data_IF_334246848219
#
_entry.id   IF_334246848219
#
_cell.length_a   1.000
_cell.length_b   1.000
_cell.length_c   1.000
_cell.angle_alpha   90.00
_cell.angle_beta   90.00
_cell.angle_gamma   90.00
#
_symmetry.space_group_name_H-M   'P 1'
#
loop_
_entity.id
_entity.type
_entity.pdbx_description
1 polymer ?
#
# COMPACT_ATOMS: atom_id res chain seq x y z
N UNK A 1 -71.29 0.18 -1.78
CA UNK A 1 -70.87 -0.19 -2.78
C UNK A 1 -69.39 -0.65 -2.22
N UNK A 2 -68.91 -1.45 -2.32
CA UNK A 2 -67.59 -1.94 -1.44
C UNK A 2 -67.25 -2.36 -2.61
N UNK A 3 -65.51 -2.15 -2.73
CA UNK A 3 -64.42 -2.27 -3.73
C UNK A 3 -63.50 -3.22 -2.75
N UNK A 4 -63.75 -4.40 -2.80
CA UNK A 4 -62.09 -5.31 -2.21
C UNK A 4 -61.04 -5.16 -2.54
N UNK A 5 -59.76 -4.39 -2.07
CA UNK A 5 -58.76 -4.65 -2.18
C UNK A 5 -57.94 -6.14 -2.20
N UNK A 6 -57.61 -6.91 -2.74
CA UNK A 6 -56.78 -8.02 -3.05
C UNK A 6 -55.36 -7.95 -2.29
N UNK A 7 -55.36 -8.36 -1.52
CA UNK A 7 -53.59 -8.61 -0.65
C UNK A 7 -52.71 -9.22 -2.08
N UNK A 8 -52.14 -8.93 -2.69
CA UNK A 8 -51.06 -9.87 -3.43
C UNK A 8 -49.78 -10.42 -2.85
N UNK A 9 -49.53 -11.84 -2.75
CA UNK A 9 -48.65 -12.64 -1.89
C UNK A 9 -47.69 -12.26 -2.14
N UNK A 10 -46.84 -12.08 -1.06
CA UNK A 10 -44.96 -11.71 -0.92
C UNK A 10 -44.19 -12.89 -1.72
N UNK A 11 -45.29 -13.89 -2.39
CA UNK A 11 -44.26 -14.87 -3.33
C UNK A 11 -43.57 -13.69 -4.44
N UNK A 12 -44.61 -12.96 -5.17
CA UNK A 12 -44.15 -12.69 -6.48
C UNK A 12 -42.73 -11.64 -6.63
N UNK A 13 -43.01 -10.96 -5.50
CA UNK A 13 -41.84 -9.54 -5.72
C UNK A 13 -40.47 -10.65 -5.09
N UNK A 14 -39.88 -12.12 -4.43
CA UNK A 14 -38.73 -12.61 -4.41
C UNK A 14 -38.63 -13.55 -5.93
N UNK A 15 -39.61 -13.76 -6.28
CA UNK A 15 -39.55 -14.29 -7.67
C UNK A 15 -38.86 -13.38 -8.80
N UNK A 16 -39.45 -12.17 -8.60
CA UNK A 16 -39.00 -11.01 -9.78
C UNK A 16 -37.47 -10.25 -9.40
N UNK A 17 -37.18 -10.52 -7.94
CA UNK A 17 -35.77 -10.29 -7.78
C UNK A 17 -34.65 -11.41 -8.05
N UNK A 18 -35.56 -12.88 -7.66
CA UNK A 18 -34.80 -13.41 -8.00
C UNK A 18 -34.29 -13.49 -9.76
N UNK A 19 -35.14 -13.70 -10.47
CA UNK A 19 -35.08 -13.39 -12.30
C UNK A 19 -34.34 -11.88 -12.41
N UNK A 20 -34.20 -11.06 -11.67
CA UNK A 20 -33.72 -9.81 -12.14
C UNK A 20 -31.84 -10.52 -11.64
N UNK A 21 -31.49 -10.81 -10.76
CA UNK A 21 -29.70 -11.52 -10.30
C UNK A 21 -29.94 -12.44 -11.22
N UNK A 22 -30.68 -13.26 -11.85
CA UNK A 22 -30.09 -14.35 -12.94
C UNK A 22 -29.95 -13.90 -14.41
N UNK A 23 -30.51 -12.71 -14.69
CA UNK A 23 -30.26 -11.72 -15.80
C UNK A 23 -29.06 -11.33 -15.48
N UNK A 24 -29.08 -10.75 -14.71
CA UNK A 24 -27.04 -9.82 -14.50
C UNK A 24 -26.43 -10.89 -13.84
N UNK A 25 -26.19 -11.91 -13.92
CA UNK A 25 -25.56 -13.30 -13.33
C UNK A 25 -25.46 -13.94 -15.58
N UNK A 26 -26.25 -13.43 -15.83
CA UNK A 26 -26.25 -14.14 -17.17
C UNK A 26 -25.59 -13.33 -18.53
N UNK A 27 -25.55 -11.90 -17.77
CA UNK A 27 -24.95 -10.72 -18.75
C UNK A 27 -23.26 -10.66 -18.29
N UNK A 28 -23.22 -11.06 -17.37
CA UNK A 28 -21.55 -10.88 -16.94
C UNK A 28 -20.73 -12.82 -17.34
N UNK A 29 -21.48 -13.32 -17.88
CA UNK A 29 -20.80 -14.36 -18.41
C UNK A 29 -20.93 -14.56 -20.20
N UNK A 30 -21.56 -13.32 -20.91
CA UNK A 30 -22.02 -13.66 -21.96
C UNK A 30 -20.90 -12.02 -23.06
N UNK A 31 -20.36 -11.14 -21.90
CA UNK A 31 -19.40 -10.14 -22.10
C UNK A 31 -18.02 -10.40 -22.87
N UNK A 32 -17.97 -11.23 -24.21
CA UNK A 32 -16.77 -10.33 -24.78
C UNK A 32 -17.44 -9.26 -26.10
N UNK A 33 -17.26 -8.59 -25.53
CA UNK A 33 -17.74 -7.45 -27.13
C UNK A 33 -19.09 -6.84 -27.29
N UNK A 34 -19.11 -5.66 -26.80
CA UNK A 34 -19.69 -4.58 -27.65
C UNK A 34 -20.05 -3.69 -26.92
N UNK A 35 -19.14 -2.64 -27.30
CA UNK A 35 -18.78 -1.27 -26.75
C UNK A 35 -20.46 -0.83 -27.67
N UNK A 36 -21.44 -0.06 -26.37
CA UNK A 36 -22.55 0.52 -26.84
C UNK A 36 -21.99 2.18 -25.84
N UNK A 37 -21.69 3.61 -26.84
CA UNK A 37 -21.80 4.53 -26.14
C UNK A 37 -23.62 5.21 -25.76
N UNK A 38 -24.08 5.03 -25.01
CA UNK A 38 -25.10 5.58 -24.50
C UNK A 38 -25.27 6.53 -23.05
N UNK A 39 -25.38 7.85 -23.96
CA UNK A 39 -25.82 9.31 -22.49
C UNK A 39 -26.14 9.10 -21.85
N UNK A 40 -26.61 9.13 -20.38
CA UNK A 40 -27.89 9.00 -19.93
C UNK A 40 -28.34 10.47 -19.41
N UNK A 41 -29.09 10.67 -19.93
CA UNK A 41 -29.72 12.19 -19.42
C UNK A 41 -30.53 11.68 -17.56
N UNK A 42 -29.91 12.76 -16.60
CA UNK A 42 -30.09 12.68 -15.18
C UNK A 42 -31.73 12.99 -15.35
N UNK A 43 -32.29 12.82 -15.06
CA UNK A 43 -33.94 13.34 -14.75
C UNK A 43 -34.07 13.30 -12.96
N UNK A 44 -33.94 14.51 -13.05
CA UNK A 44 -34.48 14.96 -11.85
C UNK A 44 -35.64 14.76 -11.03
N UNK A 45 -36.01 13.95 -10.78
CA UNK A 45 -37.82 13.84 -9.96
C UNK A 45 -37.50 14.23 -8.96
N UNK A 46 -38.17 14.86 -8.73
CA UNK A 46 -38.80 16.15 -7.50
C UNK A 46 -40.36 15.33 -6.97
N UNK A 47 -40.06 14.62 -5.95
CA UNK A 47 -41.13 14.02 -5.04
C UNK A 47 -41.57 14.14 -3.74
N UNK A 48 -41.93 14.71 -3.27
CA UNK A 48 -42.51 15.48 -2.06
C UNK A 48 -42.36 14.86 -0.54
N UNK A 49 -41.77 15.29 0.31
CA UNK A 49 -40.97 14.89 1.69
C UNK A 49 -42.34 14.13 2.32
N UNK A 50 -42.91 12.71 2.36
CA UNK A 50 -43.33 11.76 3.45
C UNK A 50 -43.00 10.76 3.06
N UNK A 51 -41.67 10.33 4.06
CA UNK A 51 -41.35 9.03 3.85
C UNK A 51 -40.22 8.56 4.27
N UNK A 52 -39.14 9.36 4.71
CA UNK A 52 -37.50 9.13 5.51
C UNK A 52 -37.63 7.27 5.62
N UNK A 53 -38.33 6.84 6.28
CA UNK A 53 -37.83 5.70 7.07
C UNK A 53 -37.73 4.57 6.23
N UNK A 54 -38.75 4.69 5.37
CA UNK A 54 -39.51 3.47 4.66
C UNK A 54 -37.99 3.34 3.09
N UNK A 55 -37.43 4.58 2.87
CA UNK A 55 -36.30 4.75 2.01
C UNK A 55 -35.30 4.25 2.96
N UNK A 56 -34.88 4.68 3.78
CA UNK A 56 -33.78 4.32 4.69
C UNK A 56 -33.68 2.69 5.04
N UNK A 57 -34.77 2.28 5.19
CA UNK A 57 -35.34 0.45 4.84
C UNK A 57 -34.92 0.15 4.08
N UNK A 58 -35.45 0.61 3.00
CA UNK A 58 -35.45 -0.34 2.04
C UNK A 58 -33.77 -0.25 1.17
N UNK A 59 -33.27 0.65 1.76
CA UNK A 59 -31.76 1.22 0.94
C UNK A 59 -30.52 -0.17 2.05
N UNK A 60 -31.27 0.18 2.96
CA UNK A 60 -30.25 -0.82 4.04
C UNK A 60 -30.38 -2.05 3.42
N UNK A 61 -31.81 -2.66 3.95
CA UNK A 61 -32.58 -3.69 2.71
C UNK A 61 -31.33 -4.23 1.52
N UNK A 62 -31.10 -3.13 0.63
CA UNK A 62 -31.14 -3.87 -0.61
C UNK A 62 -29.26 -3.85 -0.30
N UNK A 63 -28.85 -2.91 0.30
CA UNK A 63 -27.14 -3.15 0.55
C UNK A 63 -26.84 -4.21 1.33
N UNK A 64 -27.71 -4.18 2.03
CA UNK A 64 -27.67 -6.25 3.08
C UNK A 64 -27.70 -7.29 1.69
N UNK A 65 -28.26 -7.09 1.10
CA UNK A 65 -28.37 -8.38 0.34
C UNK A 65 -27.50 -8.17 -0.70
N UNK A 66 -26.91 -6.94 -1.30
CA UNK A 66 -25.74 -7.38 -2.36
C UNK A 66 -24.57 -7.51 -1.69
N UNK A 67 -24.57 -7.19 0.12
CA UNK A 67 -23.04 -7.28 0.40
C UNK A 67 -23.13 -9.19 0.71
N UNK A 68 -24.14 -9.82 1.13
CA UNK A 68 -24.49 -11.46 1.16
C UNK A 68 -24.04 -11.65 -0.26
N UNK A 69 -24.29 -11.44 -1.83
CA UNK A 69 -24.46 -11.64 -2.98
C UNK A 69 -22.43 -11.92 -3.25
N UNK A 70 -22.16 -10.47 -2.56
CA UNK A 70 -20.53 -10.71 -2.72
C UNK A 70 -20.09 -11.34 -1.92
N UNK A 71 -20.34 -11.85 -0.45
CA UNK A 71 -19.71 -13.11 -0.02
C UNK A 71 -19.84 -14.15 -0.41
N UNK A 72 -21.26 -15.01 -0.75
CA UNK A 72 -21.08 -16.06 -1.36
C UNK A 72 -20.36 -16.14 -2.68
N UNK A 73 -20.28 -15.54 -3.39
CA UNK A 73 -19.37 -15.02 -4.72
C UNK A 73 -17.39 -15.42 -4.17
N UNK A 74 -17.34 -14.82 -3.57
CA UNK A 74 -16.00 -14.64 -2.96
C UNK A 74 -15.86 -16.04 -2.36
N UNK A 75 -16.95 -16.68 -1.55
CA UNK A 75 -16.68 -17.61 -1.02
C UNK A 75 -16.45 -18.97 -1.96
N UNK A 76 -17.27 -18.80 -3.09
CA UNK A 76 -16.84 -19.64 -4.23
C UNK A 76 -15.90 -19.42 -4.84
N UNK A 77 -15.33 -18.36 -4.90
CA UNK A 77 -13.71 -18.37 -5.26
C UNK A 77 -12.59 -18.40 -4.06
N UNK A 78 -12.66 -18.71 -3.05
CA UNK A 78 -12.04 -19.08 -1.81
C UNK A 78 -11.83 -20.80 -2.20
N UNK A 79 -12.68 -21.12 -2.43
CA UNK A 79 -13.22 -22.14 -2.53
C UNK A 79 -12.17 -23.32 -3.78
N UNK A 80 -12.11 -22.20 -4.87
CA UNK A 80 -11.76 -22.68 -6.31
C UNK A 80 -10.34 -22.53 -6.00
N UNK A 81 -9.58 -21.01 -5.36
CA UNK A 81 -8.57 -20.44 -5.55
C UNK A 81 -7.60 -21.53 -4.52
N UNK A 82 -8.17 -21.85 -3.15
CA UNK A 82 -7.34 -22.83 -2.20
C UNK A 82 -7.95 -24.28 -2.20
N UNK A 83 -8.90 -24.51 -2.67
CA UNK A 83 -9.65 -25.92 -2.19
C UNK A 83 -10.34 -26.57 -1.04
N UNK A 84 -10.47 -27.30 -0.34
CA UNK A 84 -10.97 -28.02 0.66
C UNK A 84 -10.02 -27.84 1.93
N UNK A 85 -9.68 -26.84 2.15
CA UNK A 85 -8.45 -26.43 3.44
C UNK A 85 -9.61 -25.47 4.28
N UNK A 86 -9.57 -25.77 5.76
CA UNK A 86 -9.82 -24.39 6.55
C UNK A 86 -9.60 -23.44 6.56
N UNK A 87 -10.83 -22.62 6.28
CA UNK A 87 -10.83 -20.93 6.68
C UNK A 87 -11.33 -20.35 7.64
N UNK A 88 -10.61 -19.68 8.36
CA UNK A 88 -11.21 -18.64 9.58
C UNK A 88 -11.39 -17.25 8.77
N UNK A 89 -12.90 -17.07 9.07
CA UNK A 89 -13.24 -15.45 8.27
C UNK A 89 -12.94 -14.73 9.95
N UNK A 90 -12.00 -13.86 9.53
CA UNK A 90 -11.58 -12.86 10.85
C UNK A 90 -12.35 -11.73 11.22
N UNK A 91 -13.05 -11.22 9.65
CA UNK A 91 -14.04 -10.28 9.45
C UNK A 91 -14.74 -10.64 8.49
N UNK A 92 -16.27 -10.10 7.86
CA UNK A 92 -16.23 -9.88 6.80
C UNK A 92 -15.07 -9.58 5.59
N UNK A 93 -15.23 -9.96 4.31
CA UNK A 93 -14.24 -9.80 3.86
C UNK A 93 -13.17 -9.75 3.98
N UNK A 94 -12.42 -10.24 5.05
CA UNK A 94 -11.15 -11.16 5.50
C UNK A 94 -11.32 -12.50 6.22
N UNK A 95 -10.09 -13.49 5.21
CA UNK A 95 -10.41 -14.47 5.92
C UNK A 95 -8.89 -14.60 6.04
N UNK A 96 -8.51 -15.55 6.91
CA UNK A 96 -7.30 -16.18 6.83
C UNK A 96 -6.96 -17.81 6.67
N UNK A 97 -6.31 -18.29 6.17
CA UNK A 97 -5.93 -19.59 5.75
C UNK A 97 -4.81 -19.96 6.51
N UNK A 98 -4.76 -21.24 6.83
CA UNK A 98 -3.09 -22.19 6.94
C UNK A 98 -3.06 -23.46 6.11
N UNK A 99 -1.88 -23.86 5.13
CA UNK A 99 -1.67 -24.75 4.55
C UNK A 99 -0.68 -25.23 4.18
N UNK A 100 -0.56 -26.66 4.28
CA UNK A 100 0.49 -26.89 3.16
C UNK A 100 0.80 -27.58 2.33
N UNK A 101 1.55 -26.82 1.58
CA UNK A 101 1.90 -27.44 0.40
C UNK A 101 3.40 -28.08 -0.02
N UNK A 102 3.42 -28.46 -1.01
CA UNK A 102 4.81 -29.11 -1.26
C UNK A 102 5.33 -28.60 -2.35
N UNK A 103 6.70 -28.11 -2.80
CA UNK A 103 7.33 -27.91 -3.70
C UNK A 103 8.53 -28.55 -3.86
N UNK A 104 8.33 -28.66 -5.00
CA UNK A 104 9.65 -29.99 -5.65
C UNK A 104 9.80 -30.98 -4.87
N UNK A 105 8.75 -31.82 -4.12
CA UNK A 105 8.81 -32.47 -2.75
C UNK A 105 9.02 -31.96 -1.42
N UNK A 106 9.75 -31.06 -1.33
CA UNK A 106 9.92 -29.94 -0.16
C UNK A 106 8.66 -29.23 0.35
N UNK A 107 7.93 -30.04 2.07
CA UNK A 107 6.56 -29.25 2.43
C UNK A 107 7.20 -27.77 2.20
N UNK A 108 6.00 -26.78 2.18
CA UNK A 108 6.33 -25.53 3.13
C UNK A 108 5.03 -25.22 3.52
N UNK A 109 4.92 -24.88 4.70
CA UNK A 109 3.42 -23.75 5.92
C UNK A 109 3.35 -22.12 5.25
N UNK A 110 2.04 -22.47 4.86
CA UNK A 110 1.74 -20.85 4.08
C UNK A 110 0.64 -20.18 5.11
N UNK A 111 1.09 -19.18 5.92
CA UNK A 111 -0.72 -18.40 5.75
C UNK A 111 -0.89 -17.42 5.24
N UNK A 112 -1.92 -17.44 4.73
CA UNK A 112 -2.75 -16.35 3.89
C UNK A 112 -3.82 -15.92 4.82
N UNK A 113 -3.25 -14.50 4.10
CA UNK A 113 -4.84 -13.65 4.43
C UNK A 113 -5.44 -13.02 3.06
N UNK A 114 -6.51 -13.38 2.99
CA UNK A 114 -7.17 -12.89 1.59
C UNK A 114 -8.27 -11.66 1.93
N UNK A 115 -8.28 -10.17 1.55
CA UNK A 115 -8.94 -9.42 1.50
C UNK A 115 -10.30 -9.12 -0.05
N UNK A 116 -11.39 -8.84 0.59
CA UNK A 116 -11.70 -8.36 -0.67
C UNK A 116 -12.30 -7.56 -0.25
N UNK A 117 -12.06 -6.15 -0.88
CA UNK A 117 -13.09 -4.98 -0.57
C UNK A 117 -14.09 -4.62 -0.95
N UNK A 118 -14.45 -5.61 -1.97
CA UNK A 118 -15.89 -5.31 -2.12
C UNK A 118 -16.80 -5.72 -1.66
N UNK A 119 -16.55 -6.59 -0.75
CA UNK A 119 -17.52 -7.17 0.27
C UNK A 119 -17.30 -6.12 1.52
N UNK A 120 -16.46 -5.60 2.03
CA UNK A 120 -16.21 -4.57 2.96
C UNK A 120 -15.01 -3.41 2.64
N UNK A 121 -15.41 -2.37 2.26
CA UNK A 121 -14.81 -1.11 1.82
C UNK A 121 -14.14 -0.28 3.60
N UNK A 122 -14.96 -1.18 4.53
CA UNK A 122 -14.02 -0.19 5.54
C UNK A 122 -13.03 -0.31 5.83
N UNK A 123 -12.72 -1.92 5.40
CA UNK A 123 -11.24 -2.16 5.47
C UNK A 123 -10.39 -1.88 5.10
N UNK A 124 -9.44 -0.92 5.53
CA UNK A 124 -8.15 -0.11 4.59
C UNK A 124 -6.99 -1.01 4.73
N UNK A 125 -5.96 -1.07 3.95
CA UNK A 125 -4.88 -1.70 3.68
C UNK A 125 -3.82 -0.30 3.87
N UNK A 126 -2.79 -0.49 4.77
CA UNK A 126 -2.12 0.51 5.05
C UNK A 126 -0.76 0.38 5.16
N UNK A 127 0.40 0.72 4.98
CA UNK A 127 1.71 0.54 5.58
C UNK A 127 1.51 1.59 6.73
N UNK A 128 2.71 1.36 8.04
CA UNK A 128 2.53 1.55 9.07
C UNK A 128 4.04 1.44 9.50
N UNK A 129 4.52 2.46 9.96
CA UNK A 129 6.07 2.73 10.71
C UNK A 129 6.27 2.46 11.82
N UNK A 130 7.48 1.88 12.02
CA UNK A 130 7.97 0.98 13.62
C UNK A 130 8.05 2.58 14.53
N UNK A 131 7.80 3.77 14.52
CA UNK A 131 8.08 4.75 15.16
C UNK A 131 7.61 6.02 14.46
N UNK A 132 7.87 6.99 15.35
CA UNK A 132 7.48 8.58 14.23
C UNK A 132 8.42 9.00 13.61
N UNK A 133 10.16 8.78 13.47
CA UNK A 133 11.08 8.94 12.67
C UNK A 133 11.47 7.27 12.32
N UNK A 134 11.89 7.39 10.77
CA UNK A 134 12.69 6.32 10.07
C UNK A 134 13.33 5.10 10.43
N UNK A 135 14.23 5.72 11.64
CA UNK A 135 15.19 5.18 12.04
C UNK A 135 15.06 4.01 13.75
N UNK A 136 13.67 3.36 13.54
CA UNK A 136 13.12 2.62 14.39
C UNK A 136 12.35 1.23 14.05
N UNK A 137 12.91 0.66 14.90
CA UNK A 137 12.49 -0.81 14.67
C UNK A 137 11.05 -1.18 15.55
N UNK A 138 10.77 -1.92 15.20
CA UNK A 138 9.32 -2.57 16.02
C UNK A 138 8.58 -3.98 15.67
N UNK A 139 8.34 -4.66 16.49
CA UNK A 139 7.69 -6.08 16.03
C UNK A 139 6.36 -5.71 15.63
N UNK A 140 5.75 -6.88 14.41
CA UNK A 140 5.12 -6.36 13.64
C UNK A 140 3.48 -6.29 14.37
N UNK A 141 3.32 -7.35 15.55
CA UNK A 141 2.30 -7.15 16.69
C UNK A 141 2.05 -5.80 17.65
N UNK A 142 3.36 -5.40 18.05
CA UNK A 142 3.54 -3.99 18.43
C UNK A 142 3.14 -2.87 17.52
N UNK A 143 3.55 -3.16 16.23
CA UNK A 143 2.92 -1.68 15.15
C UNK A 143 1.40 -1.86 14.71
N UNK A 144 1.05 -3.32 15.19
CA UNK A 144 -0.34 -3.68 14.96
C UNK A 144 -1.31 -2.97 15.82
N UNK A 145 -1.44 -3.62 17.36
CA UNK A 145 -1.36 -2.75 18.32
C UNK A 145 -1.54 -1.34 18.55
N UNK A 146 -0.40 -0.24 18.47
CA UNK A 146 -0.18 0.70 18.01
C UNK A 146 -1.26 1.50 17.00
N UNK A 147 -1.65 0.81 15.82
CA UNK A 147 -2.42 1.01 14.95
C UNK A 147 -3.86 0.95 14.96
N UNK A 148 -4.35 0.52 15.79
CA UNK A 148 -5.72 -0.62 16.29
C UNK A 148 -5.90 -1.72 15.12
N UNK A 149 -4.74 -2.02 14.25
CA UNK A 149 -4.90 -3.50 13.46
C UNK A 149 -4.86 -4.62 13.50
N UNK A 150 -6.28 -5.18 12.81
CA UNK A 150 -6.77 -6.36 13.34
C UNK A 150 -5.73 -7.45 12.76
N UNK A 151 -5.61 -7.37 11.61
CA UNK A 151 -4.37 -7.87 10.61
C UNK A 151 -3.08 -7.57 9.99
N UNK A 152 -2.28 -8.02 10.53
CA UNK A 152 -0.75 -7.16 9.70
C UNK A 152 0.26 -8.54 9.40
N UNK A 153 1.28 -8.02 8.03
CA UNK A 153 2.60 -8.99 7.97
C UNK A 153 3.51 -7.96 7.94
N UNK A 154 5.08 -8.34 8.34
CA UNK A 154 5.66 -7.33 7.89
C UNK A 154 5.97 -6.67 6.44
N UNK A 155 6.46 -5.44 6.49
CA UNK A 155 6.74 -4.69 5.54
C UNK A 155 8.22 -4.83 4.10
N UNK A 156 8.53 -3.74 3.68
CA UNK A 156 9.50 -3.44 2.87
C UNK A 156 10.94 -4.10 3.50
N UNK A 157 11.81 -4.02 2.76
CA UNK A 157 13.00 -4.32 3.66
C UNK A 157 13.79 -3.29 3.95
N UNK A 158 14.87 -3.58 5.56
CA UNK A 158 15.22 -2.22 5.64
C UNK A 158 16.85 -2.54 6.26
N UNK A 159 17.86 -1.21 6.42
CA UNK A 159 19.18 -1.60 7.21
C UNK A 159 18.64 -2.09 8.44
N UNK A 160 19.48 -3.61 8.66
CA UNK A 160 18.87 -3.79 10.40
C UNK A 160 20.04 -2.86 11.64
N UNK A 161 20.93 -2.02 11.17
CA UNK A 161 21.38 -1.42 12.00
C UNK A 161 20.84 0.00 12.24
N UNK A 162 20.01 0.28 11.45
CA UNK A 162 19.45 1.96 11.48
C UNK A 162 18.04 1.78 11.60
N UNK A 163 17.23 0.49 11.19
CA UNK A 163 15.69 0.87 11.20
C UNK A 163 15.47 1.16 10.02
N UNK A 164 16.17 1.96 8.92
CA UNK A 164 15.81 3.22 7.53
C UNK A 164 15.35 2.10 6.77
N UNK A 165 14.03 2.08 6.19
CA UNK A 165 13.42 1.29 5.29
C UNK A 165 14.48 1.83 3.92
N UNK A 166 14.35 0.29 3.53
CA UNK A 166 14.82 0.72 1.76
C UNK A 166 13.91 0.59 0.69
N UNK A 167 13.85 1.21 -0.17
CA UNK A 167 13.06 1.82 -0.96
C UNK A 167 12.07 2.57 -0.49
N UNK A 168 11.31 2.87 -1.57
CA UNK A 168 10.58 3.77 -1.52
C UNK A 168 8.86 3.32 -0.49
N UNK A 169 8.62 4.12 0.31
CA UNK A 169 7.85 4.63 1.31
C UNK A 169 6.91 5.25 1.35
N UNK A 170 5.57 5.75 0.83
CA UNK A 170 4.69 6.57 1.06
C UNK A 170 3.04 6.29 1.87
N UNK A 171 2.91 7.49 2.80
CA UNK A 171 2.00 6.91 3.71
C UNK A 171 0.99 8.34 3.42
N UNK A 172 -0.40 8.18 3.27
CA UNK A 172 -1.37 9.48 2.86
C UNK A 172 -0.45 10.44 1.99
N UNK A 173 -0.19 10.31 0.88
CA UNK A 173 0.05 10.83 0.31
C UNK A 173 1.25 11.59 0.23
N UNK A 174 1.63 11.54 1.23
CA UNK A 174 3.80 11.68 1.58
C UNK A 174 4.59 10.76 1.60
N UNK A 175 5.49 11.31 0.57
CA UNK A 175 6.55 10.26 0.74
C UNK A 175 7.70 10.30 1.52
N UNK A 176 7.91 9.44 2.33
CA UNK A 176 8.71 9.35 3.31
C UNK A 176 10.10 8.75 3.04
N UNK A 177 10.45 7.57 2.24
CA UNK A 177 11.51 7.34 1.33
C UNK A 177 11.76 6.98 0.03
N UNK A 178 12.68 7.82 -0.62
CA UNK A 178 12.39 7.28 -2.18
C UNK A 178 13.26 5.63 -2.14
N UNK A 179 12.86 5.48 -3.64
CA UNK A 179 12.65 4.41 -4.37
C UNK A 179 15.17 3.78 -4.42
N UNK A 180 14.79 2.40 -4.79
CA UNK A 180 16.38 2.10 -4.24
C UNK A 180 16.36 0.90 -5.51
N UNK A 181 16.89 0.91 -6.72
CA UNK A 181 17.37 0.76 -8.05
C UNK A 181 15.98 0.46 -8.74
N UNK A 182 15.16 1.40 -8.76
CA UNK A 182 13.83 1.42 -9.63
C UNK A 182 12.93 -0.45 -9.48
N UNK A 183 13.21 -0.93 -8.07
CA UNK A 183 12.54 -1.56 -7.53
C UNK A 183 10.82 -1.44 -8.12
N UNK A 184 10.50 -2.61 -7.86
CA UNK A 184 9.01 -2.90 -7.63
C UNK A 184 8.36 -2.36 -6.24
N UNK A 185 6.91 -1.81 -6.40
CA UNK A 185 6.49 -1.05 -5.68
C UNK A 185 4.92 -1.37 -5.27
N UNK A 186 3.72 -1.87 -4.45
CA UNK A 186 2.39 -1.58 -4.42
C UNK A 186 2.06 0.04 -4.07
N UNK A 187 1.52 0.68 -4.83
CA UNK A 187 0.74 1.87 -5.11
C UNK A 187 -0.69 1.30 -4.59
N UNK A 188 -1.57 1.51 -3.47
CA UNK A 188 -2.89 1.43 -2.82
C UNK A 188 -3.56 2.78 -2.91
N UNK A 189 -4.59 2.74 -4.02
CA UNK A 189 -5.54 3.72 -3.91
C UNK A 189 -6.85 3.88 -3.23
N UNK A 190 -7.55 4.40 -3.55
CA UNK A 190 -8.97 4.29 -3.05
C UNK A 190 -9.99 4.08 -3.59
N UNK A 191 -9.88 3.35 -5.03
CA UNK A 191 -10.52 1.73 -5.23
C UNK A 191 -9.76 1.13 -6.34
N UNK A 192 -8.43 0.58 -5.32
CA UNK A 192 -8.03 -0.98 -5.55
C UNK A 192 -5.95 -0.45 -5.57
N UNK A 193 -5.48 -1.72 -6.46
CA UNK A 193 -4.03 -1.74 -5.96
C UNK A 193 -3.20 -1.27 -7.72
N UNK A 194 -1.97 -0.89 -7.71
CA UNK A 194 -1.47 -0.47 -8.92
C UNK A 194 0.24 -1.19 -8.16
N UNK A 195 0.59 -2.08 -9.18
CA UNK A 195 1.85 -2.82 -9.04
C UNK A 195 3.06 -2.35 -10.41
N UNK A 196 4.13 -1.75 -10.28
CA UNK A 196 5.16 -1.00 -11.41
C UNK A 196 6.85 -1.51 -10.87
N UNK A 197 7.24 -1.06 -11.09
CA UNK A 197 8.46 0.03 -11.01
C UNK A 197 8.45 1.33 -10.63
N UNK A 198 9.15 1.91 -9.76
CA UNK A 198 8.92 3.14 -9.15
C UNK A 198 10.45 4.01 -9.18
N UNK A 199 10.23 4.77 -9.51
CA UNK A 199 11.55 5.58 -10.04
C UNK A 199 11.02 6.97 -9.02
N UNK A 200 11.79 8.07 -8.48
CA UNK A 200 11.79 9.20 -8.05
C UNK A 200 12.30 10.35 -9.26
N UNK A 201 11.30 10.96 -9.38
CA UNK A 201 11.46 12.53 -10.14
C UNK A 201 11.33 13.45 -9.10
N UNK A 202 12.24 14.25 -8.40
CA UNK A 202 12.28 15.10 -7.97
C UNK A 202 13.42 16.12 -8.21
N UNK A 203 13.50 17.33 -8.02
CA UNK A 203 13.81 18.82 -8.22
C UNK A 203 13.31 19.70 -7.31
N UNK A 204 14.47 20.41 -6.89
CA UNK A 204 14.66 21.36 -6.36
C UNK A 204 14.66 22.97 -7.31
N UNK A 205 13.89 23.91 -7.10
CA UNK A 205 14.04 25.04 -7.74
C UNK A 205 14.38 26.28 -7.11
N UNK A 206 14.91 27.25 -7.52
CA UNK A 206 15.51 28.11 -7.10
C UNK A 206 15.69 29.49 -8.57
N UNK A 207 15.41 30.44 -8.40
CA UNK A 207 14.83 31.69 -9.44
C UNK A 207 15.11 31.42 -10.58
N UNK A 208 14.63 30.27 -11.25
CA UNK A 208 14.62 29.60 -12.36
C UNK A 208 15.31 28.82 -12.60
N UNK A 209 16.59 28.23 -11.92
CA UNK A 209 17.07 26.79 -11.82
C UNK A 209 16.81 26.04 -11.34
N UNK A 210 17.18 24.38 -11.57
CA UNK A 210 16.15 23.46 -11.40
C UNK A 210 17.99 22.71 -10.97
N UNK A 211 17.54 21.94 -9.54
CA UNK A 211 18.62 20.95 -9.31
C UNK A 211 17.37 20.02 -9.36
N UNK A 212 17.98 18.62 -9.93
CA UNK A 212 17.75 17.16 -9.32
C UNK A 212 18.05 16.69 -8.73
N UNK A 213 17.23 16.00 -7.91
CA UNK A 213 16.94 15.59 -6.11
C UNK A 213 17.26 13.82 -6.48
N UNK A 214 18.60 13.32 -6.43
CA UNK A 214 18.53 11.96 -6.42
C UNK A 214 18.06 10.95 -5.65
N UNK A 215 17.49 11.39 -4.52
CA UNK A 215 16.85 10.58 -3.33
C UNK A 215 16.17 11.22 -2.29
N UNK A 216 15.52 10.64 -1.00
CA UNK A 216 15.11 11.20 -0.29
C UNK A 216 15.02 10.41 0.88
N UNK A 217 15.53 10.48 2.31
CA UNK A 217 15.62 9.99 3.30
C UNK A 217 16.23 8.63 3.20
N UNK A 218 17.14 8.59 2.27
CA UNK A 218 18.03 7.52 1.96
C UNK A 218 19.42 7.57 2.74
N UNK A 219 20.20 6.27 2.61
CA UNK A 219 21.58 6.90 2.82
C UNK A 219 22.65 6.74 1.78
N UNK A 220 22.84 8.54 1.82
CA UNK A 220 24.15 9.05 0.77
C UNK A 220 25.01 7.87 -0.21
N UNK A 221 24.88 6.86 -0.87
CA UNK A 221 26.51 6.37 -1.29
C UNK A 221 27.00 6.68 -2.10
N UNK A 222 26.64 7.73 -3.22
CA UNK A 222 27.81 8.18 -4.02
C UNK A 222 27.80 10.02 -3.25
N UNK A 223 29.08 10.17 -3.72
CA UNK A 223 29.66 11.78 -3.83
C UNK A 223 29.04 12.98 -4.35
N UNK A 224 28.52 12.24 -5.76
CA UNK A 224 27.78 13.14 -6.53
C UNK A 224 25.83 13.31 -6.28
N UNK A 225 26.23 12.51 -5.66
CA UNK A 225 24.02 12.35 -5.82
C UNK A 225 23.99 14.02 -4.70
N UNK A 226 22.54 14.50 -4.73
CA UNK A 226 21.99 15.17 -4.11
C UNK A 226 20.66 14.60 -3.15
N UNK A 227 20.74 14.53 -2.08
CA UNK A 227 19.64 13.62 -1.23
C UNK A 227 18.83 14.80 -0.02
N UNK A 228 17.32 14.47 -0.05
CA UNK A 228 16.92 15.47 0.60
C UNK A 228 17.03 14.51 1.83
N UNK A 229 16.91 15.49 3.47
CA UNK A 229 16.46 14.74 4.59
C UNK A 229 15.33 15.92 5.48
N UNK A 230 14.12 14.79 5.59
CA UNK A 230 13.33 15.60 6.04
C UNK A 230 13.17 14.80 7.97
N UNK A 231 12.03 15.78 8.32
CA UNK A 231 12.47 15.76 9.61
C UNK A 231 11.76 14.11 10.05
N UNK A 232 11.73 13.07 9.12
CA UNK A 232 11.01 11.62 9.36
C UNK A 232 12.28 11.24 9.56
N UNK A 233 13.41 11.78 8.84
CA UNK A 233 14.66 10.83 8.98
C UNK A 233 15.05 10.92 10.65
N UNK A 234 14.88 12.00 10.80
CA UNK A 234 15.15 12.37 12.38
C UNK A 234 15.95 13.74 12.75
N UNK A 235 16.16 13.89 13.99
CA UNK A 235 16.67 15.62 14.67
C UNK A 235 17.72 16.02 13.37
N UNK A 236 18.79 14.99 13.28
CA UNK A 236 20.19 15.73 12.41
C UNK A 236 19.90 14.59 11.22
N UNK A 237 20.87 15.22 9.82
CA UNK A 237 21.22 14.71 8.79
C UNK A 237 22.05 13.58 9.14
N UNK A 238 22.55 12.60 8.15
CA UNK A 238 23.32 11.96 8.52
C UNK A 238 24.97 12.50 7.77
N UNK A 239 25.80 12.31 8.07
CA UNK A 239 27.22 12.68 7.59
C UNK A 239 27.40 12.61 5.91
N UNK A 240 27.75 13.95 5.26
CA UNK A 240 28.04 13.93 4.51
C UNK A 240 29.25 13.47 3.97
N UNK A 241 29.46 12.55 2.57
CA UNK A 241 30.69 12.26 1.95
C UNK A 241 31.87 13.57 1.98
N UNK A 242 32.80 13.25 1.36
CA UNK A 242 34.02 13.75 1.51
C UNK A 242 33.90 15.15 -0.04
N UNK A 243 33.77 16.41 0.42
CA UNK A 243 33.35 17.36 -0.48
C UNK A 243 31.68 17.68 -0.55
N UNK A 244 31.34 17.01 0.33
CA UNK A 244 29.88 17.07 0.46
C UNK A 244 29.71 18.44 1.24
N UNK A 245 28.26 19.20 1.31
CA UNK A 245 27.64 20.26 1.56
C UNK A 245 26.07 19.90 2.51
N UNK A 246 25.93 20.16 3.72
CA UNK A 246 24.43 20.37 3.89
C UNK A 246 23.90 21.77 4.16
N UNK A 247 22.79 21.70 3.59
CA UNK A 247 22.02 23.28 3.46
C UNK A 247 20.28 23.43 4.58
N UNK A 248 20.11 23.49 5.30
CA UNK A 248 19.47 23.31 6.07
C UNK A 248 18.01 24.46 5.54
N UNK A 249 17.04 23.95 4.94
CA UNK A 249 16.29 25.41 4.79
C UNK A 249 14.78 25.10 5.42
N UNK A 250 14.35 25.74 5.99
CA UNK A 250 13.38 26.62 6.33
C UNK A 250 12.52 27.40 5.73
N UNK A 251 11.23 26.96 5.52
CA UNK A 251 10.14 27.90 5.15
C UNK A 251 10.66 28.15 3.79
N UNK A 252 11.78 27.89 2.68
CA UNK A 252 12.16 27.65 1.44
C UNK A 252 13.37 28.95 1.74
N UNK A 253 14.09 29.60 2.65
CA UNK A 253 14.76 29.96 3.29
C UNK A 253 15.93 29.26 3.51
N UNK A 254 17.01 29.64 3.24
CA UNK A 254 18.82 28.74 3.64
C UNK A 254 18.87 29.56 5.36
N UNK A 255 18.94 28.43 6.24
CA UNK A 255 18.73 28.71 7.88
C UNK A 255 19.70 28.24 7.96
N UNK A 256 20.99 27.47 7.70
CA UNK A 256 22.09 27.03 7.98
C UNK A 256 23.25 26.12 6.58
N UNK A 257 24.29 26.45 6.84
CA UNK A 257 25.27 25.29 6.10
C UNK A 257 26.31 24.84 6.52
N UNK A 258 26.61 23.47 6.40
CA UNK A 258 27.90 22.75 7.33
C UNK A 258 28.17 21.70 6.39
N UNK A 259 29.62 21.73 6.80
CA UNK A 259 30.29 19.97 6.54
C UNK A 259 29.97 19.00 7.07
N UNK A 260 29.47 19.28 8.27
CA UNK A 260 28.99 18.38 9.00
C UNK A 260 27.29 18.09 9.61
N UNK A 261 27.00 17.19 10.15
CA UNK A 261 25.39 16.97 10.39
C UNK A 261 25.38 17.82 10.80
N UNK A 262 23.88 18.41 10.35
CA UNK A 262 23.19 19.45 10.94
C UNK A 262 21.34 19.45 11.41
N UNK A 263 21.24 20.25 12.17
CA UNK A 263 19.55 20.26 12.56
C UNK A 263 18.63 19.71 11.20
N UNK A 264 17.70 19.25 11.26
CA UNK A 264 16.97 18.67 10.52
C UNK A 264 15.08 20.00 10.98
N UNK A 265 15.24 20.96 10.25
CA UNK A 265 14.18 22.21 10.71
C UNK A 265 12.68 21.64 10.64
N UNK A 266 11.75 21.62 11.50
CA UNK A 266 10.59 21.94 11.34
C UNK A 266 10.18 22.39 10.18
N UNK A 267 9.27 21.67 9.40
CA UNK A 267 8.34 22.51 8.18
C UNK A 267 9.78 22.79 7.11
N UNK A 268 10.46 21.95 7.22
CA UNK A 268 11.63 22.35 6.25
C UNK A 268 12.70 21.03 5.83
N UNK A 269 13.92 20.84 5.46
CA UNK A 269 14.72 19.83 5.12
C UNK A 269 15.70 20.15 5.05
N UNK A 270 16.98 19.15 4.68
CA UNK A 270 17.96 19.24 4.59
C UNK A 270 18.22 18.97 3.21
N UNK A 271 19.45 19.61 2.25
CA UNK A 271 19.87 19.37 1.65
C UNK A 271 21.23 19.09 1.59
N UNK A 272 22.11 17.41 1.06
CA UNK A 272 22.94 17.01 1.36
C UNK A 272 23.83 17.14 -0.18
N UNK A 273 24.16 17.57 -0.57
CA UNK A 273 25.04 17.64 -1.93
C UNK A 273 26.41 17.92 -2.14
N UNK A 274 26.64 17.45 -3.46
CA UNK A 274 28.38 18.02 -3.92
C UNK A 274 28.98 19.91 -3.65
N UNK A 275 29.52 19.89 -3.07
CA UNK A 275 29.85 21.64 -3.02
C UNK A 275 29.57 22.46 -4.13
N UNK A 276 29.95 21.85 -5.13
CA UNK A 276 30.40 22.22 -6.61
C UNK A 276 28.76 22.86 -7.41
N UNK A 277 28.11 21.82 -7.14
CA UNK A 277 26.16 21.67 -7.33
C UNK A 277 25.63 22.60 -6.97
N UNK A 278 25.63 22.73 -5.57
CA UNK A 278 25.07 23.54 -4.43
C UNK A 278 25.29 24.72 -4.81
N UNK A 279 26.75 25.22 -4.83
CA UNK A 279 27.34 26.75 -4.96
C UNK A 279 26.77 27.33 -6.50
N UNK A 280 26.81 26.31 -7.57
CA UNK A 280 25.95 26.53 -8.97
C UNK A 280 24.41 26.98 -8.57
N UNK A 281 23.55 25.74 -7.83
CA UNK A 281 22.00 26.09 -7.88
C UNK A 281 21.68 27.56 -7.12
N UNK A 282 22.50 27.87 -6.17
CA UNK A 282 22.36 29.07 -5.12
C UNK A 282 23.23 30.24 -5.70
N UNK A 283 24.01 30.31 -6.69
CA UNK A 283 24.34 32.06 -7.17
C UNK A 283 23.27 32.68 -7.77
N UNK A 284 23.67 33.62 -7.29
CA UNK A 284 22.96 34.99 -7.27
C UNK A 284 23.96 35.59 -8.39
N UNK A 285 22.62 35.96 -9.22
CA UNK A 285 23.14 36.88 -10.79
C UNK A 285 23.32 38.10 -10.04
N UNK A 286 23.99 38.30 -10.30
CA UNK A 286 23.92 40.04 -9.78
C UNK A 286 23.79 41.22 -10.35
N UNK A 287 23.16 40.93 -11.50
CA UNK A 287 22.52 41.23 -12.87
C UNK A 287 21.06 41.50 -12.91
N UNK A 288 20.30 40.39 -11.82
CA UNK A 288 18.98 40.94 -12.22
C UNK A 288 17.96 41.25 -10.68
N UNK A 289 18.78 41.08 -9.83
CA UNK A 289 18.45 42.01 -8.46
C UNK A 289 18.27 44.04 -8.25
N UNK A 290 19.04 44.48 -9.18
CA UNK A 290 18.77 45.84 -9.18
C UNK A 290 17.43 46.25 -10.17
N UNK A 291 16.51 45.31 -10.56
CA UNK A 291 15.44 45.80 -11.44
C UNK A 291 14.00 45.66 -10.28
N UNK A 292 13.71 44.97 -9.41
CA UNK A 292 12.60 44.29 -8.48
C UNK A 292 12.82 44.80 -7.18
N UNK A 293 12.13 46.35 -7.23
CA UNK A 293 12.79 46.94 -5.65
C UNK A 293 10.53 46.43 -5.71
N UNK A 294 10.28 45.53 -5.40
CA UNK A 294 9.20 45.19 -4.73
C UNK A 294 8.96 43.28 -5.15
N UNK A 295 9.94 42.60 -4.31
CA UNK A 295 9.83 41.29 -4.37
C UNK A 295 9.76 40.06 -3.25
N UNK A 296 9.27 39.38 -2.98
CA UNK A 296 9.47 38.71 -2.10
C UNK A 296 10.81 38.12 -2.25
N UNK A 297 11.10 37.87 -0.61
CA UNK A 297 12.78 36.73 -1.10
C UNK A 297 12.61 35.72 -1.69
N UNK A 298 13.22 35.03 -2.62
CA UNK A 298 12.71 34.35 -3.58
C UNK A 298 12.86 32.99 -2.75
N UNK A 299 12.27 31.68 -2.81
CA UNK A 299 12.40 30.43 -1.81
C UNK A 299 12.84 29.31 -2.61
N UNK A 300 13.42 29.05 -2.04
CA UNK A 300 14.12 27.19 -3.18
C UNK A 300 12.22 26.64 -2.42
N UNK A 301 12.14 25.52 -4.05
CA UNK A 301 10.96 24.67 -3.38
C UNK A 301 11.40 23.27 -3.59
N UNK A 302 11.12 22.42 -3.19
CA UNK A 302 10.85 21.11 -3.42
C UNK A 302 9.63 20.50 -4.12
N UNK A 303 9.92 19.59 -5.49
CA UNK A 303 9.02 19.17 -6.56
C UNK A 303 9.41 18.10 -6.36
N UNK A 304 8.23 16.86 -5.64
CA UNK A 304 8.33 15.66 -5.69
C UNK A 304 7.69 14.78 -6.43
N UNK A 305 7.94 13.84 -7.44
CA UNK A 305 6.14 12.87 -7.95
C UNK A 305 7.42 11.76 -8.33
N UNK A 306 6.25 10.64 -8.19
CA UNK A 306 6.87 8.96 -9.03
C UNK A 306 6.80 9.19 -10.30
N UNK A 307 7.78 7.96 -10.74
CA UNK A 307 7.52 7.87 -12.11
C UNK A 307 7.16 6.29 -12.32
N UNK A 308 6.27 5.40 -12.54
CA UNK A 308 4.96 6.13 -13.49
C UNK A 308 4.51 7.28 -12.21
N UNK A 309 3.67 8.41 -12.94
CA UNK A 309 3.03 9.26 -12.19
C UNK A 309 1.87 8.72 -11.47
N UNK A 310 1.85 8.38 -10.21
CA UNK A 310 0.86 7.98 -9.09
C UNK A 310 -0.16 9.03 -8.64
N UNK A 311 -0.63 10.05 -9.06
CA UNK A 311 -1.36 10.80 -8.02
C UNK A 311 -2.61 10.60 -8.17
N UNK A 312 -3.25 9.20 -7.94
CA UNK A 312 -4.02 9.11 -7.22
C UNK A 312 -3.65 7.69 -6.43
N UNK A 313 -2.97 7.50 -5.68
CA UNK A 313 -1.75 6.51 -5.19
C UNK A 313 -1.70 7.22 -3.67
N UNK A 314 -2.41 6.69 -2.21
CA UNK A 314 -2.32 7.50 -0.72
C UNK A 314 -0.90 6.90 -0.57
N UNK A 315 -1.12 5.36 -0.67
CA UNK A 315 0.36 4.73 -0.19
C UNK A 315 0.80 4.18 -1.01
N UNK A 316 2.45 3.69 -0.60
CA UNK A 316 3.29 3.18 -1.23
C UNK A 316 3.93 2.07 -0.68
N UNK A 317 4.63 0.84 -0.89
CA UNK A 317 5.45 0.19 -0.11
C UNK A 317 6.33 -0.52 -0.60
N UNK A 318 7.12 0.04 -0.85
CA UNK A 318 8.12 -0.83 -1.71
C UNK A 318 8.74 -2.35 -1.37
N UNK A 319 9.09 -2.95 -2.30
CA UNK A 319 9.20 -4.04 -1.95
C UNK A 319 10.20 -4.81 -3.44
N UNK A 320 10.57 -6.21 -3.51
CA UNK A 320 10.54 -6.57 -4.68
C UNK A 320 11.26 -7.77 -4.40
N UNK A 321 11.85 -8.99 -5.39
CA UNK A 321 11.72 -8.88 -6.93
C UNK A 321 9.96 -8.74 -6.90
N UNK A 322 9.43 -8.41 -8.24
CA UNK A 322 8.42 -8.78 -9.07
C UNK A 322 7.89 -10.63 -8.77
N UNK A 323 7.15 -10.97 -8.81
CA UNK A 323 6.90 -12.40 -8.62
C UNK A 323 5.78 -13.10 -9.76
N UNK A 324 4.63 -11.66 -9.94
CA UNK A 324 3.75 -12.10 -10.91
C UNK A 324 3.58 -11.17 -11.76
N UNK A 325 3.49 -11.06 -13.09
CA UNK A 325 2.97 -9.80 -13.63
C UNK A 325 1.95 -9.93 -14.93
N UNK A 326 0.95 -9.32 -14.86
CA UNK A 326 0.09 -9.79 -15.47
C UNK A 326 -0.76 -11.20 -15.54
N UNK A 327 -0.30 -11.80 -14.51
CA UNK A 327 -0.96 -13.32 -14.34
C UNK A 327 -0.17 -14.19 -14.55
N UNK A 328 1.27 -14.07 -14.88
CA UNK A 328 2.25 -14.66 -15.18
C UNK A 328 3.40 -14.65 -14.12
N UNK A 329 4.10 -15.80 -14.16
CA UNK A 329 5.52 -15.51 -12.95
C UNK A 329 6.17 -14.85 -13.99
N UNK A 330 6.90 -13.44 -13.19
CA UNK A 330 8.18 -12.77 -13.50
C UNK A 330 8.62 -12.51 -12.50
N UNK A 331 10.10 -13.12 -12.39
CA UNK A 331 10.81 -13.05 -11.42
C UNK A 331 12.09 -12.52 -11.95
N UNK A 332 12.12 -10.80 -11.52
CA UNK A 332 12.90 -10.08 -11.97
C UNK A 332 14.12 -9.93 -10.60
N UNK A 333 14.79 -10.93 -10.44
CA UNK A 333 15.90 -10.61 -9.18
C UNK A 333 16.87 -10.33 -9.57
N UNK A 334 17.66 -10.19 -11.17
CA UNK A 334 18.89 -9.66 -11.51
C UNK A 334 18.41 -8.17 -11.20
N UNK A 335 18.02 -7.61 -12.40
CA UNK A 335 17.79 -6.58 -12.39
C UNK A 335 17.16 -5.60 -11.02
N UNK A 336 16.54 -5.69 -10.30
CA UNK A 336 16.04 -5.64 -9.35
C UNK A 336 17.42 -5.93 -8.00
N UNK A 337 17.92 -6.35 -8.49
CA UNK A 337 19.82 -6.93 -7.51
C UNK A 337 18.95 -7.45 -6.48
N UNK A 338 18.42 -8.54 -6.62
CA UNK A 338 17.94 -9.67 -5.70
C UNK A 338 18.26 -10.79 -5.43
N UNK A 339 19.62 -11.13 -5.98
CA UNK A 339 20.86 -12.23 -6.43
C UNK A 339 20.91 -13.13 -5.10
N UNK A 340 21.11 -12.11 -4.25
CA UNK A 340 21.71 -12.82 -3.03
C UNK A 340 20.46 -14.00 -1.92
N UNK A 341 19.41 -13.09 -2.24
CA UNK A 341 17.97 -13.90 -1.26
C UNK A 341 17.71 -15.01 -2.01
N UNK A 342 17.71 -15.50 -3.51
CA UNK A 342 17.14 -16.47 -4.38
C UNK A 342 16.99 -17.48 -3.91
N UNK A 343 17.85 -18.12 -3.40
CA UNK A 343 17.47 -19.26 -2.52
C UNK A 343 16.26 -19.28 -1.44
N UNK A 344 16.28 -20.82 -0.83
CA UNK A 344 14.79 -21.14 -0.18
C UNK A 344 15.23 -20.50 1.61
N UNK A 345 14.22 -19.70 1.75
CA UNK A 345 13.80 -18.79 2.81
C UNK A 345 12.69 -18.89 2.98
N UNK A 346 12.25 -18.89 4.73
CA UNK A 346 10.96 -18.10 4.95
C UNK A 346 10.93 -16.87 4.32
N UNK A 347 9.51 -16.55 3.93
CA UNK A 347 8.52 -15.38 2.59
C UNK A 347 7.77 -15.12 2.94
N UNK A 348 7.81 -13.43 2.85
CA UNK A 348 6.59 -12.99 2.69
C UNK A 348 6.49 -11.79 1.34
N UNK A 349 4.85 -12.20 0.64
CA UNK A 349 4.42 -11.72 -0.59
C UNK A 349 3.30 -11.24 -0.39
N UNK A 350 3.09 -9.87 -0.99
CA UNK A 350 1.68 -9.71 -1.38
C UNK A 350 1.45 -9.37 -2.66
N UNK A 351 0.16 -9.74 -3.25
CA UNK A 351 -0.04 -9.46 -4.44
C UNK A 351 -1.80 -9.12 -4.25
N UNK A 352 -2.28 -8.88 -5.48
CA UNK A 352 -3.95 -8.86 -5.67
C UNK A 352 -4.32 -9.88 -7.46
N UNK A 353 -5.66 -9.86 -7.26
CA UNK A 353 -6.45 -10.81 -8.36
C UNK A 353 -6.99 -9.79 -8.72
N UNK A 354 -7.09 -10.24 -10.52
CA UNK A 354 -8.46 -9.47 -11.63
C UNK A 354 -9.40 -8.83 -11.24
N UNK A 355 -9.86 -9.67 -10.27
CA UNK A 355 -11.31 -9.40 -9.58
C UNK A 355 -10.97 -8.26 -8.33
N UNK A 356 -9.59 -7.58 -8.10
CA UNK A 356 -9.59 -7.16 -7.02
C UNK A 356 -9.08 -7.27 -5.64
N UNK A 357 -9.04 -8.78 -5.16
CA UNK A 357 -9.21 -9.30 -3.64
C UNK A 357 -7.09 -8.92 -3.80
N UNK A 358 -7.40 -8.46 -2.49
CA UNK A 358 -5.87 -8.47 -2.27
C UNK A 358 -5.05 -9.67 -0.83
N UNK A 359 -4.35 -10.46 -1.69
CA UNK A 359 -3.48 -11.54 -0.84
C UNK A 359 -1.98 -11.27 0.13
N UNK A 360 -1.87 -11.61 0.84
CA UNK A 360 -0.85 -11.55 2.01
C UNK A 360 -0.87 -12.81 2.28
N UNK A 361 0.69 -13.06 2.16
CA UNK A 361 1.38 -14.44 2.22
C UNK A 361 2.12 -14.89 3.01
N UNK A 362 2.99 -15.35 4.25
CA UNK A 362 4.05 -15.74 4.57
C UNK A 362 4.19 -17.65 4.06
N UNK A 363 5.63 -18.05 4.17
CA UNK A 363 6.09 -19.27 3.74
C UNK A 363 6.67 -19.39 5.04
N UNK A 364 6.74 -19.91 6.02
CA UNK A 364 7.48 -20.24 6.92
C UNK A 364 9.02 -20.76 6.55
N UNK A 365 9.65 -21.26 6.92
CA UNK A 365 10.79 -21.70 6.65
C UNK A 365 12.28 -21.78 7.32
N UNK A 366 13.51 -22.90 7.04
CA UNK A 366 14.42 -22.91 8.26
C UNK A 366 14.27 -24.46 9.02
N UNK A 367 13.11 -25.01 8.79
CA UNK A 367 12.67 -26.29 9.83
C UNK A 367 11.78 -27.55 8.72
N UNK A 368 11.93 -28.34 9.30
CA UNK A 368 11.87 -29.69 9.03
C UNK A 368 10.43 -29.67 8.21
N UNK A 369 9.70 -29.26 8.84
CA UNK A 369 8.00 -29.49 8.58
C UNK A 369 7.92 -28.10 7.59
N UNK A 370 8.37 -26.75 6.86
CA UNK A 370 9.00 -25.60 6.31
C UNK A 370 10.23 -25.25 5.56
N UNK A 371 10.74 -25.76 4.85
CA UNK A 371 12.12 -25.58 4.44
C UNK A 371 11.84 -24.59 3.72
N UNK A 372 10.67 -23.55 3.76
CA UNK A 372 11.03 -22.00 2.97
C UNK A 372 10.51 -22.08 1.36
N UNK A 373 10.82 -21.09 1.00
CA UNK A 373 10.78 -20.88 -0.48
C UNK A 373 11.95 -20.40 -1.27
N UNK A 374 12.12 -20.45 -2.51
CA UNK A 374 13.19 -19.67 -3.34
C UNK A 374 12.22 -18.61 -4.32
N UNK A 375 13.06 -17.91 -4.97
CA UNK A 375 11.62 -16.87 -5.94
C UNK A 375 10.99 -17.05 -7.06
N UNK A 376 11.06 -18.03 -7.63
CA UNK A 376 10.30 -18.86 -8.39
C UNK A 376 9.59 -19.54 -7.78
N UNK A 377 9.15 -20.34 -6.95
CA UNK A 377 8.35 -20.78 -6.13
C UNK A 377 7.60 -20.38 -5.70
N UNK A 378 8.01 -19.26 -4.81
CA UNK A 378 7.17 -18.15 -4.06
C UNK A 378 6.14 -17.41 -5.60
N UNK A 379 7.14 -17.47 -6.83
CA UNK A 379 6.11 -16.52 -7.55
C UNK A 379 5.15 -17.56 -8.32
N UNK A 380 5.08 -19.09 -8.33
CA UNK A 380 3.91 -20.21 -8.28
C UNK A 380 3.19 -20.14 -7.71
N UNK A 381 3.53 -19.99 -6.42
CA UNK A 381 2.46 -19.86 -5.25
C UNK A 381 1.32 -18.98 -5.30
N UNK A 382 1.96 -17.66 -5.77
CA UNK A 382 1.00 -16.52 -5.90
C UNK A 382 0.16 -16.10 -7.03
N UNK A 383 0.95 -17.18 -8.47
CA UNK A 383 0.33 -17.47 -9.42
C UNK A 383 -0.85 -18.20 -9.41
N UNK A 384 -0.60 -19.37 -8.31
CA UNK A 384 -1.77 -19.99 -8.22
C UNK A 384 -2.88 -19.77 -7.10
N UNK A 385 -2.79 -18.78 -6.40
CA UNK A 385 -3.53 -17.91 -5.79
C UNK A 385 -4.26 -16.74 -7.26
N UNK A 386 -3.86 -17.05 -8.21
CA UNK A 386 -4.92 -16.26 -9.42
C UNK A 386 -4.29 -14.57 -9.19
N UNK A 387 -3.00 -14.65 -8.44
CA UNK A 387 -2.95 -13.08 -8.70
C UNK A 387 -2.07 -12.46 -10.14
N UNK A 388 -3.20 -11.15 -10.14
CA UNK A 388 -2.55 -10.71 -11.46
C UNK A 388 -1.47 -9.95 -11.47
N UNK A 389 -0.83 -9.74 -10.38
CA UNK A 389 0.13 -8.83 -10.12
C UNK A 389 0.91 -9.27 -8.52
N UNK A 390 1.71 -9.73 -8.38
CA UNK A 390 2.33 -10.04 -6.86
C UNK A 390 3.79 -9.76 -7.05
N UNK A 391 4.48 -9.38 -5.55
CA UNK A 391 5.50 -8.77 -5.30
C UNK A 391 6.23 -9.07 -3.66
N UNK A 392 7.29 -9.72 -4.12
CA UNK A 392 8.23 -10.40 -2.81
C UNK A 392 8.51 -8.80 -1.11
N UNK A 393 8.25 -9.22 -0.59
CA UNK A 393 8.36 -8.19 0.61
C UNK A 393 9.91 -8.70 1.32
N UNK A 394 10.23 -8.20 2.49
CA UNK A 394 11.60 -8.74 3.52
C UNK A 394 10.89 -9.73 3.89
N UNK A 395 11.81 -10.63 3.76
CA UNK A 395 11.59 -12.28 4.29
C UNK A 395 12.66 -12.83 4.90
N UNK A 396 13.09 -14.03 5.32
CA UNK A 396 13.84 -14.41 6.42
C UNK A 396 13.39 -14.12 7.93
N UNK A 397 14.05 -13.80 8.71
CA UNK A 397 13.58 -13.80 10.19
C UNK A 397 12.39 -12.75 10.21
N UNK A 398 12.78 -11.71 9.14
CA UNK A 398 11.48 -10.90 8.82
C UNK A 398 10.07 -11.47 8.73
N UNK A 399 9.78 -12.34 7.83
CA UNK A 399 8.58 -13.14 8.11
C UNK A 399 7.46 -13.39 9.29
N UNK A 400 6.46 -12.45 9.39
CA UNK A 400 5.48 -12.65 9.93
C UNK A 400 4.65 -12.14 9.88
N UNK A 401 3.65 -13.01 10.29
CA UNK A 401 2.08 -12.45 10.17
C UNK A 401 1.28 -12.28 11.56
N UNK A 402 0.53 -11.78 11.90
CA UNK A 402 -0.41 -11.74 13.14
C UNK A 402 -1.79 -11.29 12.56
N UNK A 403 -2.65 -11.75 13.65
CA UNK A 403 -4.03 -11.79 13.40
C UNK A 403 -4.38 -11.48 15.13
N UNK A 404 -5.64 -10.73 14.98
CA UNK A 404 -6.26 -10.15 16.25
C UNK A 404 -4.95 -10.46 17.52
N UNK A 405 -3.71 -9.90 17.40
CA UNK A 405 -2.69 -9.64 17.92
C UNK A 405 -1.90 -10.82 18.24
N UNK A 406 -1.99 -11.84 17.65
CA UNK A 406 -1.44 -13.49 17.90
C UNK A 406 -0.75 -13.66 16.60
N UNK A 407 0.52 -13.92 16.24
CA UNK A 407 1.24 -14.44 15.89
C UNK A 407 0.94 -15.52 15.10
N UNK A 408 0.35 -16.18 13.79
CA UNK A 408 -0.38 -17.06 13.23
C UNK A 408 0.89 -17.81 12.30
N UNK A 409 1.96 -17.59 11.74
CA UNK A 409 3.02 -18.04 11.18
C UNK A 409 4.12 -18.74 12.15
N UNK A 410 5.24 -19.51 11.45
CA UNK A 410 5.96 -20.04 12.82
C UNK A 410 7.49 -19.06 11.97
N UNK A 411 7.90 -17.43 12.73
CA UNK A 411 8.82 -16.99 12.70
C UNK A 411 9.85 -17.92 12.86
N UNK A 412 11.57 -17.54 12.09
CA UNK A 412 12.40 -18.31 12.16
C UNK A 412 13.16 -17.50 13.39
N UNK A 413 12.73 -17.13 14.17
CA UNK A 413 13.01 -16.36 15.41
C UNK A 413 11.78 -16.16 16.54
N UNK A 414 11.65 -16.64 17.59
CA UNK A 414 10.61 -16.60 18.40
C UNK A 414 10.01 -15.62 18.69
N UNK A 415 9.02 -15.21 18.59
CA UNK A 415 8.12 -13.87 18.66
C UNK A 415 8.58 -13.47 17.39
N UNK A 416 9.52 -13.32 16.42
CA UNK A 416 9.28 -12.61 15.25
C UNK A 416 10.54 -11.45 15.81
N UNK A 417 11.07 -10.80 14.65
CA UNK A 417 12.47 -9.69 14.78
C UNK A 417 11.42 -8.48 14.47
N UNK A 418 12.19 -7.12 15.48
CA UNK A 418 11.74 -5.88 15.19
C UNK A 418 12.24 -5.62 13.75
N UNK A 419 11.21 -4.61 12.89
CA UNK A 419 11.25 -4.75 11.64
C UNK A 419 10.56 -3.31 11.39
N UNK A 420 11.27 -2.03 10.39
CA UNK A 420 11.30 -1.05 9.97
C UNK A 420 9.76 -0.31 9.99
N UNK A 421 8.82 -1.58 9.03
CA UNK A 421 7.14 -1.28 9.05
C UNK A 421 6.48 -2.43 8.79
N UNK A 422 5.32 -2.65 9.16
CA UNK A 422 3.97 -3.47 8.27
C UNK A 422 3.54 -2.76 7.37
N UNK A 423 2.64 -4.23 6.80
CA UNK A 423 1.57 -3.73 5.86
C UNK A 423 0.33 -4.01 6.59
N UNK A 424 -0.34 -3.28 7.15
CA UNK A 424 -1.62 -3.63 8.56
C UNK A 424 -2.92 -3.56 7.69
N UNK A 425 -3.64 -4.27 8.40
CA UNK A 425 -5.59 -4.21 7.99
C UNK A 425 -6.10 -3.19 9.16
N UNK A 426 -6.50 -2.49 9.07
CA UNK A 426 -7.12 -1.24 9.64
C UNK A 426 -9.01 -1.50 9.56
N UNK A 427 -9.69 -1.19 10.50
CA UNK A 427 -11.50 -0.96 10.03
C UNK A 427 -11.39 0.49 10.38
N UNK A 428 -11.74 1.08 9.20
CA UNK A 428 -12.06 2.61 9.33
C UNK A 428 -13.55 2.41 9.24
N UNK A 429 -14.70 3.28 10.30
CA UNK A 429 -16.14 3.03 10.14
C UNK A 429 -16.34 4.09 9.13
N UNK A 430 -17.21 3.80 8.35
CA UNK A 430 -18.40 4.49 7.36
C UNK A 430 -18.25 5.53 7.61
N UNK A 431 -18.56 7.26 7.22
CA UNK A 431 -18.78 8.34 8.06
C UNK A 431 -20.51 8.30 8.24
N UNK A 432 -20.91 7.43 7.85
CA UNK A 432 -22.75 7.35 8.05
C UNK A 432 -22.72 6.77 9.29
N UNK A 433 -21.63 6.03 9.97
CA UNK A 433 -21.75 5.33 11.63
C UNK A 433 -21.31 6.05 12.74
N UNK A 434 -20.47 7.07 12.14
CA UNK A 434 -19.81 8.24 13.24
C UNK A 434 -20.91 9.43 13.12
N UNK A 435 -21.71 9.94 11.92
CA UNK A 435 -23.07 10.85 12.28
C UNK A 435 -24.16 10.44 13.35
N UNK A 436 -23.67 8.31 12.89
CA UNK A 436 -25.16 8.01 14.28
C UNK A 436 -25.04 8.11 15.75
N UNK A 437 -22.99 7.54 15.75
CA UNK A 437 -22.75 7.85 17.32
C UNK A 437 -22.69 9.15 17.72
N UNK A 438 -22.48 10.51 16.92
CA UNK A 438 -22.70 11.96 17.38
C UNK A 438 -24.13 12.85 17.61
N UNK A 439 -24.93 11.53 17.66
CA UNK A 439 -26.37 11.95 17.87
C UNK A 439 -27.29 11.31 18.92
N UNK A 440 -26.23 10.16 19.58
CA UNK A 440 -26.93 9.58 20.63
C UNK A 440 -26.01 9.33 21.71
N UNK A 441 -25.28 11.10 21.60
CA UNK A 441 -24.39 11.48 22.98
C UNK A 441 -25.29 13.23 23.11
#
# INVERSE_FOLDING_TARGET
MNVLLSEQPIGLQKIAVQFLIAIFVTVIFLGEGLCFWGKTESAVVTAPIYGTDLQIQNENSYKTSVKEVRMKLWQISLSRRYGNVRKHFVKDGVVHIRMTKYLSGNPIRLNIIEINPSVNPDIKITPVMAGEKLAKKSTVVSMSRKNSAFAAINGSYFKPQTGVPLGILMINKKILTGPIYDRVALGITDSGFKMDRVSLNAKLNYLGRELKVNNINQPRTLCTDVLIYTEEWGNLSPATPKYGIQIAIQDGKVVAKSTSPIAIPKNGFVISAPQSKIGEFLAEEKAKTKIMNKISTPLITLDIKTNPDWDDVNHIIGGGPFLVKNGNVYVDYIEEKFKPIAGRNPRTAIGYTKEGNFIMVTIDGREQKSVGAGLFELAKVMKSFECQYAMNLDGGGSSTMQVNGQIVNTPSVKGGIAVSNSLALVEVPSVAENVIASVEK
#
